data_IF_611677723414
#
_entry.id   IF_611677723414
#
_cell.length_a   1.000
_cell.length_b   1.000
_cell.length_c   1.000
_cell.angle_alpha   90.00
_cell.angle_beta   90.00
_cell.angle_gamma   90.00
#
_symmetry.space_group_name_H-M   'P 1'
#
loop_
_entity.id
_entity.type
_entity.pdbx_description
1 polymer ?
#
# COMPACT_ATOMS: atom_id res chain seq x y z
N UNK A 1 11.80 16.88 0.57
CA UNK A 1 12.40 15.37 -0.33
C UNK A 1 10.49 14.64 0.03
N UNK A 2 9.99 14.53 -0.33
CA UNK A 2 8.62 13.30 -0.36
C UNK A 2 8.77 12.26 -0.04
N UNK A 3 7.93 11.89 0.75
CA UNK A 3 7.57 10.67 1.65
C UNK A 3 6.97 9.51 0.85
N UNK A 4 7.38 8.64 -0.01
CA UNK A 4 7.12 7.67 -1.34
C UNK A 4 6.63 6.55 -0.23
N UNK A 5 5.01 6.71 -0.49
CA UNK A 5 4.35 5.22 0.10
C UNK A 5 3.86 4.46 -0.63
N UNK A 6 4.08 3.01 -0.86
CA UNK A 6 3.63 2.27 -1.37
C UNK A 6 1.52 1.62 -0.98
N UNK A 7 1.10 1.69 -1.60
CA UNK A 7 -0.52 1.85 -1.32
C UNK A 7 -1.28 0.42 -1.41
N UNK A 8 -0.83 -0.98 -1.25
CA UNK A 8 -1.87 -1.82 -1.58
C UNK A 8 -3.63 -1.56 -1.27
N UNK A 9 -4.28 -2.10 -1.97
CA UNK A 9 -5.98 -1.63 -1.81
C UNK A 9 -6.17 -2.20 -3.28
N UNK A 10 -7.66 -1.67 -3.05
CA UNK A 10 -8.94 -2.09 -3.70
C UNK A 10 -9.39 -0.83 -4.94
N UNK A 11 -9.81 -1.02 -6.02
CA UNK A 11 -9.69 0.38 -6.66
C UNK A 11 -10.70 1.38 -5.82
N UNK A 12 -11.99 0.86 -5.36
CA UNK A 12 -12.86 1.80 -4.70
C UNK A 12 -11.70 2.72 -3.39
N UNK A 13 -10.98 2.22 -2.74
CA UNK A 13 -9.94 2.33 -1.90
C UNK A 13 -9.64 3.72 -2.52
N UNK A 14 -8.34 2.95 -3.42
CA UNK A 14 -7.53 4.36 -4.36
C UNK A 14 -9.01 5.21 -5.03
N UNK A 15 -9.54 5.33 -5.04
CA UNK A 15 -10.55 6.17 -5.53
C UNK A 15 -10.73 7.23 -4.62
N UNK A 16 -11.22 6.80 -3.50
CA UNK A 16 -11.75 7.50 -2.53
C UNK A 16 -10.01 8.38 -1.68
N UNK A 17 -8.97 7.84 -1.81
CA UNK A 17 -7.45 8.26 -0.95
C UNK A 17 -7.45 9.19 -2.32
N UNK A 18 -7.45 9.46 -3.14
CA UNK A 18 -7.35 10.20 -4.46
C UNK A 18 -8.23 11.68 -4.37
N UNK A 19 -9.34 11.55 -3.80
CA UNK A 19 -9.48 12.57 -3.13
C UNK A 19 -9.12 13.69 -2.46
N UNK A 20 -8.21 13.23 -1.45
CA UNK A 20 -7.66 13.51 -0.18
C UNK A 20 -6.48 13.95 -0.59
N UNK A 21 -5.15 13.23 -1.57
CA UNK A 21 -4.44 13.20 -1.80
C UNK A 21 -3.58 14.29 -1.93
N UNK A 22 -4.31 15.89 -2.86
CA UNK A 22 -4.36 16.73 -2.74
C UNK A 22 -3.50 18.00 -1.35
N UNK A 23 -3.98 17.19 0.12
CA UNK A 23 -3.84 17.46 0.77
C UNK A 23 -2.60 16.95 1.28
N UNK A 24 -2.15 15.99 0.98
CA UNK A 24 -0.78 15.27 1.38
C UNK A 24 0.41 16.34 0.79
N UNK A 25 0.79 17.18 1.18
CA UNK A 25 1.64 17.91 -0.01
C UNK A 25 3.37 17.55 0.28
N UNK A 26 3.21 16.44 1.27
CA UNK A 26 4.53 16.30 1.30
C UNK A 26 4.88 14.48 1.24
N UNK A 27 3.72 13.97 1.13
CA UNK A 27 3.53 12.68 0.83
C UNK A 27 3.20 12.14 -0.79
N UNK A 28 4.13 11.30 -1.80
CA UNK A 28 3.41 10.60 -2.69
C UNK A 28 2.89 9.24 -2.56
N UNK A 29 2.01 8.79 -3.26
CA UNK A 29 1.18 7.55 -2.96
C UNK A 29 1.34 6.83 -4.17
N UNK A 30 2.04 6.03 -4.20
CA UNK A 30 1.63 4.63 -5.52
C UNK A 30 0.71 3.53 -5.00
N UNK A 31 -0.60 3.42 -6.26
CA UNK A 31 -1.21 2.79 -5.87
C UNK A 31 -1.07 1.28 -6.69
N UNK A 32 -1.23 0.50 -6.23
CA UNK A 32 -1.05 -1.30 -6.30
C UNK A 32 -2.26 -1.94 -6.26
N UNK A 33 -3.62 -1.78 -7.09
CA UNK A 33 -4.68 -2.39 -6.63
C UNK A 33 -4.74 -4.01 -7.04
N UNK A 34 -5.25 -4.29 -5.89
CA UNK A 34 -6.24 -5.82 -5.96
C UNK A 34 -7.49 -5.82 -6.60
N UNK A 35 -7.97 -6.98 -6.99
CA UNK A 35 -9.48 -7.40 -6.86
C UNK A 35 -9.51 -8.47 -5.79
N UNK A 36 -8.84 -9.18 -5.29
CA UNK A 36 -9.02 -10.26 -4.29
C UNK A 36 -7.74 -9.63 -3.35
N UNK A 37 -7.86 -10.05 -1.69
CA UNK A 37 -7.36 -9.45 -0.81
C UNK A 37 -6.17 -10.21 -1.27
N UNK A 38 -6.15 -11.98 -2.01
CA UNK A 38 -5.32 -12.72 -1.61
C UNK A 38 -4.42 -12.12 -2.97
N UNK A 39 -3.97 -11.56 -3.83
CA UNK A 39 -3.46 -10.80 -4.94
C UNK A 39 -2.41 -9.95 -4.16
N UNK A 40 -3.03 -9.14 -3.16
CA UNK A 40 -2.05 -8.43 -1.97
C UNK A 40 0.05 -9.06 -2.09
N UNK A 41 -0.04 -10.32 -1.61
CA UNK A 41 1.39 -10.44 -1.82
C UNK A 41 1.91 -11.08 -2.77
N UNK A 42 1.37 -10.90 -4.07
CA UNK A 42 2.25 -10.94 -5.41
C UNK A 42 2.15 -9.55 -6.13
N UNK A 43 1.46 -8.34 -5.28
CA UNK A 43 1.97 -7.21 -5.74
C UNK A 43 3.25 -6.47 -4.98
N UNK A 44 3.15 -7.29 -3.84
CA UNK A 44 5.03 -7.15 -2.84
C UNK A 44 5.61 -6.98 -3.94
N UNK A 45 5.90 -8.00 -4.51
CA UNK A 45 6.95 -7.96 -5.68
C UNK A 45 7.23 -6.59 -6.76
N UNK A 46 6.07 -6.13 -7.03
CA UNK A 46 6.06 -4.91 -7.88
C UNK A 46 6.07 -3.94 -7.21
N UNK A 47 6.39 -3.52 -6.19
CA UNK A 47 6.85 -2.62 -5.58
C UNK A 47 8.08 -1.58 -5.71
N UNK A 48 8.01 -0.02 -6.20
CA UNK A 48 9.65 -0.12 -6.26
C UNK A 48 9.92 0.29 -5.27
N UNK A 49 10.96 0.95 -5.02
CA UNK A 49 12.10 1.43 -4.12
C UNK A 49 11.04 2.42 -2.77
N UNK A 50 10.34 2.98 -1.70
CA UNK A 50 9.63 3.62 -1.04
C UNK A 50 10.16 3.63 0.48
N UNK A 51 9.32 4.24 1.11
CA UNK A 51 9.25 4.32 2.28
C UNK A 51 8.87 3.73 3.56
N UNK A 52 7.69 3.78 3.38
CA UNK A 52 6.97 2.41 3.43
C UNK A 52 5.70 1.88 2.47
N UNK A 53 5.38 0.83 3.10
CA UNK A 53 3.79 0.02 2.64
C UNK A 53 2.64 0.55 3.78
N UNK A 54 1.77 0.71 2.35
CA UNK A 54 0.22 1.13 3.71
C UNK A 54 -0.47 -0.31 2.56
N UNK A 55 -1.33 -0.59 3.66
CA UNK A 55 -2.45 -2.08 3.55
C UNK A 55 -3.91 -0.67 3.49
N UNK A 56 -4.60 -1.05 2.32
CA UNK A 56 -5.96 -0.67 2.87
C UNK A 56 -6.67 -1.46 3.67
N UNK A 57 -6.69 -2.58 4.44
CA UNK A 57 -7.83 -2.78 5.43
C UNK A 57 -6.76 -4.63 5.66
N UNK A 58 -6.95 -4.87 6.85
CA UNK A 58 -6.24 -6.38 7.88
C UNK A 58 -6.40 -7.89 6.76
N UNK A 59 -6.88 -8.08 5.80
CA UNK A 59 -6.87 -9.13 5.02
C UNK A 59 -5.72 -9.40 3.68
N UNK A 60 -5.78 -8.17 3.51
CA UNK A 60 -4.43 -8.14 2.28
C UNK A 60 -2.88 -7.96 2.92
N UNK A 61 -3.42 -7.25 3.90
CA UNK A 61 -1.94 -7.43 4.89
C UNK A 61 -1.38 -8.77 5.64
N UNK A 62 -2.45 -9.82 5.72
CA UNK A 62 -2.55 -10.76 6.49
C UNK A 62 -2.09 -11.77 5.44
N UNK A 63 -2.72 -11.99 4.24
CA UNK A 63 -2.29 -12.62 3.31
C UNK A 63 -0.56 -12.42 2.68
N UNK A 64 -0.19 -11.15 2.64
CA UNK A 64 1.00 -10.39 2.14
C UNK A 64 2.55 -10.24 3.66
N UNK A 65 1.76 -11.14 4.58
CA UNK A 65 2.20 -11.05 5.95
C UNK A 65 4.07 -11.29 5.51
N UNK A 66 4.06 -12.72 5.43
CA UNK A 66 5.37 -13.33 5.00
C UNK A 66 6.32 -12.82 4.24
N UNK A 67 5.91 -11.95 2.98
CA UNK A 67 6.72 -10.73 2.05
C UNK A 67 6.38 -9.34 2.91
N UNK A 68 5.63 -9.05 3.60
CA UNK A 68 6.18 -7.78 4.06
C UNK A 68 7.19 -7.67 5.67
N UNK A 69 7.33 -8.92 5.90
CA UNK A 69 8.43 -9.34 7.03
C UNK A 69 10.02 -9.65 6.67
N UNK A 70 9.60 -9.59 5.20
CA UNK A 70 11.20 -9.72 4.93
C UNK A 70 11.27 -7.87 4.07
N UNK A 71 10.86 -7.25 4.08
CA UNK A 71 11.10 -5.92 3.28
C UNK A 71 11.89 -4.88 4.89
N UNK A 72 13.17 -4.27 4.26
CA UNK A 72 13.74 -2.90 5.31
C UNK A 72 12.25 -2.09 5.61
N UNK A 73 11.41 -1.66 5.49
CA UNK A 73 11.07 -0.62 5.47
C UNK A 73 9.45 -0.87 5.95
N UNK A 74 8.87 -0.14 6.75
CA UNK A 74 7.41 -0.47 7.64
C UNK A 74 6.53 -0.76 6.53
N UNK A 75 5.75 -1.67 7.04
CA UNK A 75 4.36 -2.15 6.68
C UNK A 75 3.46 -2.22 7.83
N UNK A 76 2.16 -0.87 7.14
CA UNK A 76 0.72 -0.47 7.81
C UNK A 76 -0.21 -1.17 7.57
N UNK A 77 -1.22 -1.50 7.91
CA UNK A 77 -2.56 -1.49 7.40
C UNK A 77 -3.42 -0.74 8.56
N UNK A 78 -4.76 -0.22 7.86
CA UNK A 78 -5.46 0.51 8.41
C UNK A 78 -6.90 -0.38 9.12
N UNK A 79 -6.72 -0.09 10.22
CA UNK A 79 -7.68 -1.24 10.98
C UNK A 79 -8.95 -0.49 11.30
#
# INVERSE_FOLDING_TARGET
MDTQIAVICSNEFAKRVKTIETELSSIKLQYYIYRNPQEAAALIAQIKPCDAVFFSGSLPYFYAKKNCDELPIPTHYLK
#
